data_IF_717551681408
#
_entry.id   IF_717551681408
#
_cell.length_a   1.000
_cell.length_b   1.000
_cell.length_c   1.000
_cell.angle_alpha   90.00
_cell.angle_beta   90.00
_cell.angle_gamma   90.00
#
_symmetry.space_group_name_H-M   'P 1'
#
loop_
_entity.id
_entity.type
_entity.pdbx_description
1 polymer ?
#
# COMPACT_ATOMS: atom_id res chain seq x y z
N UNK A 1 -2.73 -1.93 -22.17
CA UNK A 1 -2.75 -2.09 -20.88
C UNK A 1 -2.10 -1.46 -19.77
N UNK A 2 -1.83 -0.63 -20.59
CA UNK A 2 -0.52 0.37 -20.00
C UNK A 2 -0.65 0.97 -18.19
N UNK A 3 -0.42 0.88 -17.06
CA UNK A 3 -1.44 0.99 -15.99
C UNK A 3 -1.96 0.21 -15.34
N UNK A 4 -2.69 -0.45 -15.98
CA UNK A 4 -3.52 -1.47 -14.88
C UNK A 4 -2.87 -2.49 -13.89
N UNK A 5 -3.28 -2.33 -12.99
CA UNK A 5 -2.83 -3.87 -11.81
C UNK A 5 -4.27 -4.88 -11.77
N UNK A 6 -5.26 -4.88 -11.93
CA UNK A 6 -5.68 -6.19 -11.75
C UNK A 6 -7.43 -5.56 -12.04
N UNK A 7 -7.83 -6.82 -12.91
CA UNK A 7 -9.62 -6.61 -13.23
C UNK A 7 -10.17 -7.83 -12.15
N UNK A 8 -11.49 -7.60 -11.44
CA UNK A 8 -11.94 -8.36 -10.46
C UNK A 8 -13.36 -8.75 -11.26
N UNK A 9 -13.29 -9.65 -12.10
CA UNK A 9 -14.38 -10.69 -12.85
C UNK A 9 -15.33 -10.76 -11.82
N UNK A 10 -16.69 -10.57 -11.49
CA UNK A 10 -17.78 -11.14 -10.70
C UNK A 10 -17.61 -12.39 -11.19
N UNK A 11 -18.39 -13.43 -10.85
CA UNK A 11 -18.83 -14.67 -11.23
C UNK A 11 -18.90 -15.61 -9.87
N UNK A 12 -18.77 -17.21 -10.60
CA UNK A 12 -19.12 -18.54 -9.78
C UNK A 12 -18.12 -19.34 -10.43
N UNK A 13 -16.42 -19.55 -10.01
CA UNK A 13 -16.23 -18.98 -9.04
C UNK A 13 -15.52 -17.54 -9.27
N UNK A 14 -15.59 -16.14 -9.01
CA UNK A 14 -14.88 -15.10 -9.16
C UNK A 14 -13.33 -15.42 -9.35
N UNK A 15 -13.21 -14.37 -10.34
CA UNK A 15 -11.97 -14.30 -11.28
C UNK A 15 -11.53 -13.10 -10.59
N UNK A 16 -9.94 -13.30 -10.41
CA UNK A 16 -8.90 -11.85 -10.50
C UNK A 16 -7.78 -11.98 -11.42
N UNK A 17 -8.09 -11.18 -12.55
CA UNK A 17 -6.58 -11.26 -13.43
C UNK A 17 -5.97 -10.56 -12.85
N UNK A 18 -4.56 -10.38 -13.39
CA UNK A 18 -3.43 -9.78 -12.64
C UNK A 18 -2.80 -9.60 -14.08
N UNK A 19 -2.22 -7.90 -13.80
CA UNK A 19 -1.22 -7.80 -15.22
C UNK A 19 0.36 -8.12 -14.83
N UNK A 20 0.56 -8.83 -15.89
CA UNK A 20 1.97 -10.01 -15.76
C UNK A 20 3.17 -8.88 -15.60
N UNK A 21 2.82 -7.81 -16.22
CA UNK A 21 4.27 -6.84 -16.31
C UNK A 21 4.28 -5.93 -14.62
N UNK A 22 3.37 -5.95 -13.98
CA UNK A 22 3.90 -5.68 -12.14
C UNK A 22 4.64 -7.01 -11.74
N UNK A 23 5.36 -6.11 -10.43
CA UNK A 23 6.46 -7.03 -9.84
C UNK A 23 5.30 -8.22 -8.85
N UNK A 24 6.28 -8.75 -7.97
CA UNK A 24 5.73 -9.79 -7.43
C UNK A 24 4.26 -9.11 -5.85
N UNK A 25 5.34 -7.82 -4.83
CA UNK A 25 4.76 -7.18 -4.33
C UNK A 25 3.18 -6.94 -4.56
N UNK A 26 3.43 -6.48 -6.27
CA UNK A 26 1.90 -5.28 -6.21
C UNK A 26 0.93 -6.44 -6.66
N UNK A 27 1.35 -7.55 -7.35
CA UNK A 27 -0.12 -8.79 -7.43
C UNK A 27 0.06 -9.47 -6.03
N UNK A 28 0.52 -9.77 -5.20
CA UNK A 28 0.35 -9.83 -3.63
C UNK A 28 -0.52 -9.19 -2.88
N UNK A 29 -0.67 -7.78 -3.15
CA UNK A 29 -1.09 -6.74 -2.49
C UNK A 29 -2.31 -6.46 -3.37
N UNK A 30 -2.58 -6.98 -4.60
CA UNK A 30 -3.88 -6.97 -5.81
C UNK A 30 -4.87 -8.30 -4.91
N UNK A 31 -4.05 -8.82 -4.58
CA UNK A 31 -4.80 -10.28 -3.69
C UNK A 31 -5.17 -10.17 -2.71
N UNK A 32 -4.49 -9.51 -1.70
CA UNK A 32 -4.91 -9.30 -0.50
C UNK A 32 -6.12 -8.63 -0.17
N UNK A 33 -5.97 -7.76 -0.76
CA UNK A 33 -6.66 -6.30 -1.25
C UNK A 33 -8.18 -6.85 -1.29
N UNK A 34 -7.92 -7.93 -2.63
CA UNK A 34 -9.90 -8.75 -2.67
C UNK A 34 -9.81 -9.39 -1.98
N UNK A 35 -8.74 -10.28 -1.33
CA UNK A 35 -9.48 -11.01 -0.05
C UNK A 35 -9.99 -10.12 1.43
N UNK A 36 -9.06 -8.93 1.02
CA UNK A 36 -10.19 -8.02 2.51
C UNK A 36 -11.04 -7.07 1.95
N UNK A 37 -11.52 -7.64 0.92
CA UNK A 37 -13.19 -7.25 0.45
C UNK A 37 -13.97 -8.14 0.83
N UNK A 38 -13.83 -9.82 0.37
CA UNK A 38 -13.95 -10.87 0.58
C UNK A 38 -14.36 -10.44 2.43
N UNK A 39 -13.36 -10.78 3.24
CA UNK A 39 -13.14 -11.15 4.34
C UNK A 39 -14.17 -10.25 6.04
N UNK A 40 -14.16 -9.12 5.12
CA UNK A 40 -14.81 -7.38 5.33
C UNK A 40 -16.13 -7.62 4.84
N UNK A 41 -16.62 -8.63 4.51
CA UNK A 41 -17.80 -8.87 3.44
C UNK A 41 -18.23 -7.15 2.79
N UNK A 42 -17.44 -6.40 2.18
CA UNK A 42 -17.65 -5.53 1.95
C UNK A 42 -18.70 -5.90 0.18
N UNK A 43 -19.92 -5.58 0.26
CA UNK A 43 -20.36 -6.04 -0.92
C UNK A 43 -20.05 -5.69 -2.76
N UNK A 44 -19.32 -4.37 -2.57
CA UNK A 44 -18.81 -3.96 -3.42
C UNK A 44 -17.53 -3.53 -3.43
N UNK A 45 -17.03 -4.67 -4.43
CA UNK A 45 -15.65 -5.19 -4.71
C UNK A 45 -15.55 -4.24 -5.82
N UNK A 46 -13.78 -3.45 -5.18
CA UNK A 46 -13.60 -2.76 -6.33
C UNK A 46 -13.00 -3.65 -7.94
N UNK A 47 -12.95 -3.21 -8.84
CA UNK A 47 -13.53 -4.21 -10.04
C UNK A 47 -11.77 -3.86 -10.63
N UNK A 48 -11.57 -2.85 -10.78
CA UNK A 48 -10.30 -2.56 -11.60
C UNK A 48 -9.29 -1.63 -10.68
N UNK A 49 -7.83 -1.40 -10.74
CA UNK A 49 -7.12 -0.65 -10.34
C UNK A 49 -6.08 -0.11 -10.78
N UNK A 50 -5.51 1.18 -11.14
CA UNK A 50 -6.23 1.92 -10.43
C UNK A 50 -7.82 2.47 -10.65
N UNK A 51 -8.29 2.66 -9.85
CA UNK A 51 -9.52 3.24 -9.70
C UNK A 51 -9.92 4.74 -9.76
N UNK A 52 -10.87 5.02 -10.96
CA UNK A 52 -10.41 6.37 -11.44
C UNK A 52 -11.24 7.56 -10.49
N UNK A 53 -12.54 6.98 -9.68
CA UNK A 53 -13.20 7.81 -8.99
C UNK A 53 -14.32 6.89 -8.35
N UNK A 54 -14.30 7.27 -6.67
CA UNK A 54 -15.45 6.24 -5.98
C UNK A 54 -16.75 7.35 -6.41
N UNK A 55 -17.95 6.97 -6.42
CA UNK A 55 -19.17 7.31 -6.38
C UNK A 55 -19.65 8.05 -5.01
N UNK A 56 -19.40 7.49 -3.94
CA UNK A 56 -20.02 7.77 -2.44
C UNK A 56 -18.87 7.42 -1.08
N UNK A 57 -18.98 8.45 -0.61
CA UNK A 57 -18.14 8.29 1.32
C UNK A 57 -18.22 6.99 1.19
N UNK A 58 -18.75 6.39 1.04
CA UNK A 58 -19.03 4.82 1.96
C UNK A 58 -18.23 3.77 0.90
N UNK A 59 -17.97 4.26 -0.73
CA UNK A 59 -17.33 3.06 -0.92
C UNK A 59 -15.56 3.70 -1.20
N UNK A 60 -15.01 4.62 -0.82
CA UNK A 60 -13.99 5.32 -0.01
C UNK A 60 -13.58 4.72 1.11
N UNK A 61 -14.49 4.66 2.33
CA UNK A 61 -14.75 4.26 3.36
C UNK A 61 -14.26 2.64 3.17
N UNK A 62 -15.27 1.63 2.23
CA UNK A 62 -15.04 0.50 2.16
C UNK A 62 -13.34 0.20 1.37
N UNK A 63 -13.17 0.98 0.32
CA UNK A 63 -11.96 1.03 -0.24
C UNK A 63 -10.92 0.81 0.97
N UNK A 64 -10.91 1.75 1.88
CA UNK A 64 -10.06 2.22 2.65
C UNK A 64 -9.66 1.34 3.57
N UNK A 65 -10.49 0.41 3.97
CA UNK A 65 -11.14 -0.73 5.02
C UNK A 65 -10.18 -2.02 4.34
N UNK A 66 -10.65 -2.32 3.13
CA UNK A 66 -10.31 -3.74 2.51
C UNK A 66 -8.27 -3.11 2.68
N UNK A 67 -7.94 -1.92 2.24
CA UNK A 67 -6.12 -1.01 1.78
C UNK A 67 -5.71 -1.51 2.93
N UNK A 68 -6.40 -0.85 4.39
CA UNK A 68 -6.17 -1.33 5.82
C UNK A 68 -5.60 -2.30 6.20
N UNK A 69 -6.74 -3.58 5.89
CA UNK A 69 -6.53 -4.86 6.24
C UNK A 69 -5.36 -5.58 4.93
N UNK A 70 -5.30 -5.19 3.85
CA UNK A 70 -4.26 -6.02 2.97
C UNK A 70 -2.51 -5.06 3.83
N UNK A 71 -2.79 -4.37 4.17
CA UNK A 71 -1.35 -3.22 4.43
C UNK A 71 -1.14 -4.37 5.88
N UNK A 72 -2.32 -4.31 6.53
CA UNK A 72 -2.26 -5.63 7.62
C UNK A 72 -1.59 -6.69 7.78
N UNK A 73 -2.37 -7.92 6.82
CA UNK A 73 -1.81 -8.69 6.57
C UNK A 73 -0.05 -8.68 5.68
N UNK A 74 0.22 -8.01 5.02
CA UNK A 74 1.21 -8.07 4.13
C UNK A 74 2.43 -7.49 5.47
N UNK A 75 2.22 -6.42 6.21
CA UNK A 75 3.17 -6.03 7.41
C UNK A 75 2.79 -5.75 8.48
N UNK A 76 2.81 -7.26 9.54
CA UNK A 76 2.69 -7.34 10.73
C UNK A 76 2.62 -6.51 12.07
N UNK A 77 1.73 -6.05 12.69
CA UNK A 77 2.11 -5.01 13.64
C UNK A 77 3.27 -4.96 14.15
N UNK A 78 2.78 -6.27 15.35
CA UNK A 78 4.02 -6.74 15.76
C UNK A 78 5.66 -6.08 15.53
N UNK A 79 5.52 -7.19 14.33
CA UNK A 79 7.03 -6.70 13.87
C UNK A 79 7.62 -5.72 13.30
N UNK A 80 6.42 -5.15 12.64
CA UNK A 80 6.97 -3.25 12.22
C UNK A 80 7.20 -2.34 13.06
N UNK A 81 6.00 -2.86 14.52
CA UNK A 81 6.18 -1.85 15.85
C UNK A 81 8.08 -2.24 16.39
N UNK A 82 8.59 -3.24 16.33
CA UNK A 82 9.57 -3.52 16.80
C UNK A 82 10.92 -2.90 16.11
N UNK A 83 10.25 -3.09 14.62
CA UNK A 83 11.69 -2.63 13.61
C UNK A 83 11.38 -0.79 13.87
N UNK A 84 10.51 -0.50 13.92
CA UNK A 84 10.29 0.83 13.61
C UNK A 84 11.33 1.18 15.00
N UNK A 85 10.87 0.54 16.22
CA UNK A 85 11.53 1.06 17.54
C UNK A 85 13.03 1.12 17.06
N UNK A 86 13.71 0.19 16.75
CA UNK A 86 15.09 -0.48 16.57
C UNK A 86 15.69 0.82 16.14
N UNK A 87 14.75 1.10 14.40
CA UNK A 87 15.34 3.13 13.35
C UNK A 87 15.51 3.66 14.18
N UNK A 88 14.63 4.08 15.42
CA UNK A 88 14.33 4.77 15.85
C UNK A 88 15.30 5.47 17.40
N UNK A 89 15.63 4.21 17.57
CA UNK A 89 16.56 4.48 18.62
C UNK A 89 18.34 4.37 17.91
N UNK A 90 18.56 4.49 17.16
CA UNK A 90 19.74 4.89 15.69
C UNK A 90 19.74 6.38 16.69
N UNK A 91 21.33 6.07 16.55
CA UNK A 91 21.95 7.50 17.08
C UNK A 91 22.11 8.72 16.13
N UNK A 92 22.35 7.79 14.69
CA UNK A 92 23.03 8.09 13.76
C UNK A 92 21.78 8.07 12.30
N UNK A 93 21.71 8.38 11.80
CA UNK A 93 20.72 8.28 10.44
C UNK A 93 21.30 6.99 9.51
N UNK A 94 20.91 6.44 9.57
CA UNK A 94 20.84 4.66 8.67
C UNK A 94 19.85 4.87 7.36
N UNK A 95 19.88 5.63 6.41
CA UNK A 95 18.88 5.03 5.05
C UNK A 95 18.84 3.15 4.65
N UNK A 96 19.76 3.04 4.92
CA UNK A 96 20.25 1.63 4.42
C UNK A 96 18.99 0.14 5.08
N UNK A 97 19.11 1.06 6.34
CA UNK A 97 18.11 0.47 7.50
C UNK A 97 17.10 0.42 6.88
N UNK A 98 16.33 1.85 6.29
CA UNK A 98 14.54 1.84 5.86
C UNK A 98 14.54 0.66 4.61
N UNK A 99 15.69 0.40 3.58
CA UNK A 99 15.69 -0.08 2.16
C UNK A 99 15.78 -2.17 2.89
N UNK A 100 16.40 -2.10 3.55
CA UNK A 100 16.23 -3.25 4.46
C UNK A 100 14.99 -3.74 4.79
N UNK A 101 14.29 -3.14 5.42
CA UNK A 101 12.70 -3.27 6.24
C UNK A 101 12.17 -3.17 4.69
N UNK A 102 12.27 -2.52 3.73
CA UNK A 102 11.09 -3.14 2.82
C UNK A 102 11.51 -3.96 1.84
N UNK A 103 12.89 -4.25 1.60
CA UNK A 103 13.09 -5.75 1.31
C UNK A 103 12.82 -7.17 2.07
N UNK A 104 12.66 -7.50 3.71
CA UNK A 104 12.20 -7.89 4.47
C UNK A 104 10.89 -8.12 4.01
N UNK A 105 9.89 -7.13 4.31
CA UNK A 105 8.58 -7.22 4.49
C UNK A 105 8.14 -7.48 2.57
N UNK A 106 8.87 -7.61 1.80
CA UNK A 106 8.19 -7.73 0.35
C UNK A 106 7.83 -6.80 -0.44
N UNK A 107 7.74 -5.29 0.09
CA UNK A 107 6.34 -4.56 -0.31
C UNK A 107 7.34 -3.21 -1.32
N UNK A 108 6.55 -2.96 -2.01
CA UNK A 108 6.76 -1.23 -2.38
C UNK A 108 6.66 -0.17 -1.12
N UNK A 109 7.58 0.57 -1.30
CA UNK A 109 7.65 2.20 -0.87
C UNK A 109 6.15 2.46 -0.30
N UNK A 110 5.45 2.63 -1.38
CA UNK A 110 4.11 3.28 -1.23
C UNK A 110 3.06 2.48 0.30
N UNK A 111 3.19 1.25 -0.40
CA UNK A 111 2.36 0.25 0.62
C UNK A 111 3.35 -0.15 2.08
N UNK A 112 4.96 0.36 1.98
CA UNK A 112 5.47 0.64 3.70
C UNK A 112 4.87 1.62 3.87
N UNK A 113 5.12 3.07 3.48
CA UNK A 113 4.46 4.20 4.23
C UNK A 113 3.03 4.64 4.48
N UNK A 114 2.13 3.83 3.60
CA UNK A 114 0.86 3.84 3.52
C UNK A 114 0.85 2.82 5.18
N UNK A 115 1.63 1.90 5.58
CA UNK A 115 1.34 1.05 6.98
C UNK A 115 1.74 2.01 7.59
N UNK A 116 2.69 2.47 7.60
CA UNK A 116 3.46 3.29 8.64
C UNK A 116 2.65 4.54 9.36
N UNK A 117 1.51 5.16 7.99
CA UNK A 117 0.59 5.87 8.30
C UNK A 117 -0.40 5.30 9.71
N UNK A 118 -1.22 4.25 9.45
CA UNK A 118 -2.07 3.62 10.13
C UNK A 118 -1.25 3.12 11.76
N UNK A 119 0.52 2.96 11.81
CA UNK A 119 0.58 2.32 12.93
C UNK A 119 1.41 3.31 13.67
N UNK A 120 2.02 4.35 13.42
CA UNK A 120 2.40 5.35 13.94
C UNK A 120 1.87 6.40 15.11
N UNK A 121 0.66 6.65 14.24
CA UNK A 121 -0.05 7.69 15.75
C UNK A 121 -0.38 6.70 16.63
N UNK A 122 -0.89 5.59 16.60
CA UNK A 122 -1.29 4.70 17.92
C UNK A 122 0.25 4.15 18.67
N UNK A 123 1.17 3.60 18.16
CA UNK A 123 2.45 3.54 18.70
C UNK A 123 3.10 4.44 19.15
N UNK A 124 3.20 4.99 18.94
CA UNK A 124 4.69 5.96 18.53
C UNK A 124 3.79 7.67 18.88
N UNK A 125 2.39 7.94 19.01
CA UNK A 125 2.53 9.22 19.10
C UNK A 125 2.31 10.08 18.19
N UNK A 126 3.20 10.10 17.27
CA UNK A 126 3.38 10.97 15.86
C UNK A 126 2.17 10.45 14.78
N UNK A 127 1.73 11.70 15.27
CA UNK A 127 0.32 12.60 14.18
C UNK A 127 0.49 12.84 13.18
N UNK A 128 1.83 13.72 13.00
CA UNK A 128 2.36 14.38 11.97
C UNK A 128 2.62 13.76 11.06
N UNK A 129 2.32 13.33 9.47
CA UNK A 129 3.17 12.42 8.90
C UNK A 129 3.27 13.06 7.42
N UNK A 130 3.95 13.55 6.99
CA UNK A 130 3.83 14.27 5.34
C UNK A 130 4.44 13.13 4.59
N UNK A 131 3.81 12.63 3.16
CA UNK A 131 4.62 11.85 2.39
C UNK A 131 4.98 12.78 0.79
N UNK A 132 6.44 12.91 0.71
CA UNK A 132 6.47 14.09 -0.69
C UNK A 132 6.74 12.55 -1.89
N UNK A 133 5.20 12.91 -2.91
CA UNK A 133 6.04 11.35 -3.82
C UNK A 133 6.76 12.58 -4.98
N UNK A 134 7.83 12.22 -5.53
CA UNK A 134 8.96 12.97 -6.14
C UNK A 134 8.89 11.82 -7.97
N UNK A 135 8.41 12.69 -8.96
CA UNK A 135 8.56 11.89 -10.22
C UNK A 135 9.49 12.51 -11.29
N UNK A 136 10.48 11.86 -11.74
CA UNK A 136 11.28 12.34 -13.01
C UNK A 136 11.27 11.68 -14.12
N UNK A 137 11.61 12.58 -15.13
CA UNK A 137 11.42 11.51 -16.57
C UNK A 137 12.88 11.52 -17.00
N UNK A 138 13.73 10.81 -17.08
CA UNK A 138 14.45 10.41 -17.81
C UNK A 138 14.79 10.75 -19.01
N UNK A 139 16.19 11.74 -19.09
CA UNK A 139 16.29 12.94 -19.95
C UNK A 139 15.72 14.65 -20.02
N UNK A 140 15.22 14.38 -19.10
CA UNK A 140 14.98 15.70 -18.71
C UNK A 140 15.43 16.49 -16.95
N UNK A 141 15.80 17.26 -16.88
CA UNK A 141 16.22 17.58 -15.34
C UNK A 141 15.33 17.97 -14.48
N UNK A 142 14.02 18.00 -15.04
CA UNK A 142 12.70 18.42 -14.14
C UNK A 142 12.07 17.21 -13.00
N UNK A 143 12.13 17.87 -11.78
CA UNK A 143 12.22 16.85 -10.68
C UNK A 143 10.80 17.50 -10.53
N UNK A 144 9.40 16.75 -10.85
CA UNK A 144 7.90 17.19 -9.75
C UNK A 144 7.76 16.54 -8.94
N UNK A 145 7.18 17.66 -7.84
CA UNK A 145 6.58 16.94 -6.85
C UNK A 145 4.98 16.84 -7.07
N UNK A 146 4.36 15.52 -7.11
CA UNK A 146 3.27 14.98 -7.85
C UNK A 146 2.63 14.97 -6.45
N UNK A 147 2.87 14.64 -5.36
CA UNK A 147 1.93 13.74 -4.28
C UNK A 147 2.58 14.93 -2.98
N UNK A 148 1.77 15.26 -2.30
CA UNK A 148 2.23 16.00 -0.64
C UNK A 148 1.10 15.66 0.49
#
# INVERSE_FOLDING_TARGET
MSGQRFIFLPGKPPQLLLNDQLNPSQHVYSIVLQIGYSELKIGKHLRTSPWKKFGSFEEVMDNFRASYFAGALMINRFQAEKEIQELFQSKTWDGEAILKLLKHHEVTPETFLHRLSQILPGLFKINELHFLRFEHMIGKNDIRLTKE
#
